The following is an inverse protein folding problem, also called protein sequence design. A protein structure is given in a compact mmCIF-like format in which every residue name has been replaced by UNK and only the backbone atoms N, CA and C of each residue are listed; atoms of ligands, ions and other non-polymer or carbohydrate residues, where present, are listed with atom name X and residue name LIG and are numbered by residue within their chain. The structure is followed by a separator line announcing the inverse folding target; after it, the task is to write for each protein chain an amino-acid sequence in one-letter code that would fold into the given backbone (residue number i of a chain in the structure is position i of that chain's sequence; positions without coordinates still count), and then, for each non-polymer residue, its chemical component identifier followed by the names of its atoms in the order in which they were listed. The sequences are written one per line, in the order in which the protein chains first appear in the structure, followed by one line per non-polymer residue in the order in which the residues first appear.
data_IF_845047819199
#
_entry.id   IF_845047819199
#
_cell.length_a   1.000
_cell.length_b   1.000
_cell.length_c   1.000
_cell.angle_alpha   90.00
_cell.angle_beta   90.00
_cell.angle_gamma   90.00
#
_symmetry.space_group_name_H-M   'P 1'
#
loop_
_entity.id
_entity.type
_entity.pdbx_description
1 polymer ?
#
# COMPACT_ATOMS: atom_id res chain seq x y z
N UNK A 1 -25.15 63.09 -16.19
CA UNK A 1 -23.92 63.36 -16.00
C UNK A 1 -23.06 61.88 -16.24
N UNK A 2 -22.60 61.80 -16.98
CA UNK A 2 -21.21 60.50 -17.17
C UNK A 2 -19.98 60.41 -16.58
N UNK A 3 -20.49 59.67 -15.04
CA UNK A 3 -19.72 59.69 -13.97
C UNK A 3 -18.13 58.84 -14.96
N UNK A 4 -17.32 59.34 -15.91
CA UNK A 4 -15.76 58.38 -15.87
C UNK A 4 -15.59 58.02 -14.93
N UNK A 5 -14.96 56.93 -14.25
CA UNK A 5 -13.95 56.31 -13.59
C UNK A 5 -12.82 56.96 -13.94
N UNK A 6 -11.96 56.79 -13.01
CA UNK A 6 -10.98 57.73 -12.68
C UNK A 6 -9.91 56.86 -13.44
N UNK A 7 -8.88 57.01 -13.78
CA UNK A 7 -8.09 56.10 -14.51
C UNK A 7 -7.06 55.48 -13.50
N UNK A 8 -7.45 55.61 -12.31
CA UNK A 8 -6.67 55.02 -11.07
C UNK A 8 -7.13 53.52 -11.02
N UNK A 9 -8.31 53.99 -11.12
CA UNK A 9 -9.96 52.97 -10.57
C UNK A 9 -10.04 52.07 -11.46
N UNK A 10 -9.88 52.69 -12.90
CA UNK A 10 -10.00 51.45 -14.24
C UNK A 10 -8.70 50.76 -14.15
N UNK A 11 -7.15 51.34 -13.50
CA UNK A 11 -5.98 50.49 -13.76
C UNK A 11 -6.35 49.32 -13.17
N UNK A 12 -6.70 49.79 -11.48
CA UNK A 12 -6.51 48.89 -10.09
C UNK A 12 -7.48 47.76 -10.82
N UNK A 13 -9.21 47.90 -11.80
CA UNK A 13 -9.98 46.62 -11.43
C UNK A 13 -9.25 46.14 -12.77
N UNK A 14 -8.40 46.77 -13.71
CA UNK A 14 -7.69 45.87 -14.77
C UNK A 14 -6.74 44.85 -14.34
N UNK A 15 -5.62 45.27 -12.94
CA UNK A 15 -5.16 44.63 -12.83
C UNK A 15 -5.66 43.31 -11.50
N UNK A 16 -6.63 43.64 -11.19
CA UNK A 16 -7.48 42.52 -10.58
C UNK A 16 -8.50 41.71 -11.09
N UNK A 17 -8.96 42.03 -11.88
CA UNK A 17 -9.62 41.48 -13.16
C UNK A 17 -8.45 40.37 -13.63
N UNK A 18 -7.12 40.69 -14.44
CA UNK A 18 -5.76 39.93 -14.94
C UNK A 18 -5.27 39.17 -14.09
N UNK A 19 -4.99 39.46 -12.58
CA UNK A 19 -4.84 38.42 -11.65
C UNK A 19 -6.03 37.53 -11.27
N UNK A 20 -7.25 37.63 -11.45
CA UNK A 20 -8.25 36.52 -11.20
C UNK A 20 -8.29 35.67 -12.44
N UNK A 21 -8.68 36.04 -13.69
CA UNK A 21 -8.39 35.70 -15.11
C UNK A 21 -6.82 34.57 -14.66
N UNK A 22 -5.85 35.06 -14.68
CA UNK A 22 -4.67 34.11 -14.42
C UNK A 22 -4.66 33.07 -13.34
N UNK A 23 -5.25 33.16 -12.25
CA UNK A 23 -5.96 32.24 -11.20
C UNK A 23 -6.56 31.16 -12.03
N UNK A 24 -7.54 31.42 -12.82
CA UNK A 24 -8.74 30.48 -13.11
C UNK A 24 -8.93 30.26 -14.20
N UNK A 25 -7.71 30.97 -15.27
CA UNK A 25 -7.95 30.62 -16.74
C UNK A 25 -7.09 29.27 -16.83
N UNK A 26 -6.97 28.39 -17.77
CA UNK A 26 -6.07 26.98 -18.53
C UNK A 26 -5.44 27.83 -18.79
N UNK A 27 -3.67 27.11 -19.22
CA UNK A 27 -3.33 27.30 -20.13
C UNK A 27 -3.84 26.74 -21.64
N UNK A 28 -3.45 27.08 -22.67
CA UNK A 28 -3.67 26.12 -23.86
C UNK A 28 -2.45 25.23 -24.23
N UNK A 29 -3.01 24.37 -24.36
CA UNK A 29 -3.02 22.99 -24.59
C UNK A 29 -1.68 22.87 -25.89
N UNK A 30 -0.55 22.48 -25.91
CA UNK A 30 0.22 22.37 -27.00
C UNK A 30 -0.40 21.25 -27.98
N UNK A 31 -0.19 21.09 -29.38
CA UNK A 31 -0.95 20.32 -30.22
C UNK A 31 -0.29 18.61 -30.11
N UNK A 32 0.84 18.55 -29.76
CA UNK A 32 1.45 16.96 -29.61
C UNK A 32 2.12 17.30 -28.45
N UNK A 33 2.14 16.17 -28.13
CA UNK A 33 3.62 16.00 -26.60
C UNK A 33 5.16 15.53 -27.29
N UNK A 34 6.22 16.17 -27.04
CA UNK A 34 7.26 15.41 -27.35
C UNK A 34 7.47 13.68 -27.17
N UNK A 35 8.17 13.85 -28.17
CA UNK A 35 8.91 12.33 -27.39
C UNK A 35 9.33 11.71 -26.31
N UNK A 36 10.17 12.17 -25.78
CA UNK A 36 10.23 11.81 -24.24
C UNK A 36 9.42 12.48 -23.13
N UNK A 37 7.96 13.39 -23.69
CA UNK A 37 6.94 13.14 -22.70
C UNK A 37 6.21 11.92 -23.23
N UNK A 38 5.98 11.49 -24.63
CA UNK A 38 5.31 10.26 -24.68
C UNK A 38 6.15 9.02 -24.00
N UNK A 39 7.58 9.05 -24.31
CA UNK A 39 8.13 7.70 -23.51
C UNK A 39 7.65 7.69 -22.01
N UNK A 40 7.56 9.11 -21.55
CA UNK A 40 7.44 8.84 -20.12
C UNK A 40 5.88 8.49 -19.33
N UNK A 41 4.69 9.07 -20.58
CA UNK A 41 3.55 9.21 -20.68
C UNK A 41 2.97 7.34 -20.38
N UNK A 42 3.59 6.71 -21.61
CA UNK A 42 3.83 5.38 -21.90
C UNK A 42 4.39 4.21 -20.45
N UNK A 43 5.74 4.78 -19.94
CA UNK A 43 6.11 4.08 -18.90
C UNK A 43 5.03 4.22 -17.55
N UNK A 44 4.06 4.83 -17.42
CA UNK A 44 3.05 5.47 -16.07
C UNK A 44 1.86 4.36 -16.32
N UNK A 45 2.09 3.67 -17.89
CA UNK A 45 0.45 2.97 -18.12
C UNK A 45 1.02 1.38 -17.74
N UNK A 46 -0.54 0.75 -17.32
CA UNK A 46 -0.39 -0.71 -16.72
C UNK A 46 0.13 -2.05 -17.90
N UNK A 47 -0.40 -1.11 -19.59
CA UNK A 47 0.69 -1.76 -20.70
C UNK A 47 2.33 -2.24 -20.33
N UNK A 48 3.02 -0.83 -19.37
CA UNK A 48 4.06 -1.43 -19.15
C UNK A 48 4.43 -2.19 -17.37
N UNK A 49 3.51 -2.58 -17.01
CA UNK A 49 3.69 -3.59 -16.10
C UNK A 49 4.51 -4.77 -16.53
N UNK A 50 5.67 -4.65 -15.36
CA UNK A 50 6.15 -6.22 -15.43
C UNK A 50 5.41 -7.33 -15.58
N UNK A 51 6.21 -8.47 -15.52
CA UNK A 51 5.44 -10.11 -15.05
C UNK A 51 5.23 -9.87 -13.36
N UNK A 52 4.42 -10.54 -13.03
CA UNK A 52 4.66 -10.63 -11.46
C UNK A 52 6.01 -10.78 -10.83
N UNK A 53 6.94 -10.33 -9.98
CA UNK A 53 8.09 -10.38 -9.33
C UNK A 53 8.15 -11.85 -8.80
N UNK A 54 9.53 -12.44 -8.93
CA UNK A 54 9.21 -13.96 -8.10
C UNK A 54 9.58 -13.29 -6.98
N UNK A 55 8.81 -14.51 -5.70
CA UNK A 55 8.82 -14.35 -4.19
C UNK A 55 9.83 -15.28 -4.10
N UNK A 56 11.39 -15.22 -3.70
CA UNK A 56 12.36 -16.24 -3.53
C UNK A 56 12.34 -17.05 -2.17
N UNK A 57 11.88 -15.76 -1.13
CA UNK A 57 11.51 -16.43 -0.07
C UNK A 57 10.23 -17.01 0.27
N UNK A 58 9.46 -17.33 -0.87
CA UNK A 58 8.10 -18.16 -0.32
C UNK A 58 7.91 -18.99 -1.86
N UNK A 59 8.62 -20.76 -1.55
CA UNK A 59 8.65 -21.51 -2.79
C UNK A 59 6.89 -21.34 -2.93
N UNK A 60 6.21 -21.57 -2.37
CA UNK A 60 4.33 -21.59 -2.90
C UNK A 60 3.49 -20.68 -3.29
N UNK A 61 4.52 -19.43 -4.03
CA UNK A 61 4.07 -17.92 -4.18
C UNK A 61 3.21 -18.30 -5.15
N UNK A 62 2.98 -19.31 -6.10
CA UNK A 62 2.37 -19.25 -7.32
C UNK A 62 1.66 -20.22 -7.65
N UNK A 63 1.22 -21.22 -6.40
CA UNK A 63 1.01 -22.04 -5.93
C UNK A 63 -0.32 -22.52 -5.64
N UNK A 64 -1.38 -23.35 -6.72
CA UNK A 64 -2.51 -23.31 -6.80
C UNK A 64 -3.40 -23.82 -5.68
N UNK A 65 -3.06 -24.92 -4.69
CA UNK A 65 -3.67 -24.88 -3.76
C UNK A 65 -3.03 -23.44 -2.42
N UNK A 66 -2.19 -22.91 -2.85
CA UNK A 66 -1.78 -21.97 -1.37
C UNK A 66 -2.72 -20.80 -1.80
N UNK A 67 -2.90 -20.63 -3.12
CA UNK A 67 -3.56 -18.95 -3.38
C UNK A 67 -4.88 -19.50 -2.34
N UNK A 68 -5.41 -20.72 -3.06
CA UNK A 68 -6.70 -21.13 -2.07
C UNK A 68 -6.76 -20.88 -0.77
N UNK A 69 -5.99 -21.55 0.11
CA UNK A 69 -5.81 -21.64 1.55
C UNK A 69 -5.58 -20.07 2.04
N UNK A 70 -4.67 -19.75 1.02
CA UNK A 70 -4.80 -17.95 1.62
C UNK A 70 -5.98 -17.04 1.33
N UNK A 71 -6.87 -17.31 0.30
CA UNK A 71 -8.09 -17.11 -0.10
C UNK A 71 -8.66 -16.98 1.34
N UNK A 72 -9.08 -18.16 1.93
CA UNK A 72 -9.78 -18.77 2.86
C UNK A 72 -9.36 -18.11 3.96
N UNK A 73 -8.05 -18.29 4.27
CA UNK A 73 -7.47 -17.89 5.70
C UNK A 73 -7.82 -16.01 5.49
N UNK A 74 -7.66 -14.84 4.53
CA UNK A 74 -8.06 -13.83 4.19
C UNK A 74 -9.19 -13.32 4.82
N UNK A 75 -10.17 -13.55 4.84
CA UNK A 75 -11.74 -13.55 4.59
C UNK A 75 -11.84 -14.13 6.52
N UNK A 76 -11.08 -15.46 6.46
CA UNK A 76 -11.98 -16.05 7.90
C UNK A 76 -11.42 -15.50 9.65
N UNK A 77 -12.51 -14.80 10.36
CA UNK A 77 -12.23 -14.31 11.39
C UNK A 77 -11.46 -14.67 12.58
N UNK A 78 -11.73 -16.55 12.41
CA UNK A 78 -11.29 -16.91 13.46
C UNK A 78 -9.74 -16.88 13.73
N UNK A 79 -9.16 -15.94 12.79
CA UNK A 79 -7.51 -15.70 12.14
C UNK A 79 -7.66 -14.50 13.66
N UNK A 80 -8.60 -13.77 14.35
CA UNK A 80 -8.65 -12.73 15.39
C UNK A 80 -8.98 -13.13 16.48
N UNK A 81 -7.77 -13.08 17.37
CA UNK A 81 -8.32 -13.69 19.37
C UNK A 81 -9.94 -13.80 19.45
N UNK A 82 -10.18 -12.84 19.37
CA UNK A 82 -11.98 -12.67 19.48
C UNK A 82 -13.07 -13.91 18.60
N UNK A 83 -12.35 -13.92 16.98
CA UNK A 83 -12.96 -14.35 16.13
C UNK A 83 -13.79 -13.43 15.25
N UNK A 84 -14.03 -12.11 15.62
CA UNK A 84 -14.85 -10.96 14.90
C UNK A 84 -13.72 -10.08 13.68
N UNK A 85 -12.50 -10.43 13.87
CA UNK A 85 -12.13 -9.62 12.75
C UNK A 85 -11.13 -10.53 11.56
N UNK A 86 -11.25 -10.50 10.30
CA UNK A 86 -10.40 -10.68 9.30
C UNK A 86 -9.52 -9.89 8.41
N UNK A 87 -8.75 -10.03 7.60
CA UNK A 87 -8.04 -9.76 6.90
C UNK A 87 -8.68 -8.75 5.82
N UNK A 88 -10.17 -9.30 5.34
CA UNK A 88 -10.99 -8.33 4.93
C UNK A 88 -12.00 -7.40 5.48
N UNK A 89 -11.90 -7.81 6.95
CA UNK A 89 -12.55 -6.72 7.53
C UNK A 89 -12.04 -5.43 7.19
N UNK A 90 -10.38 -4.94 7.33
CA UNK A 90 -9.63 -3.40 6.93
C UNK A 90 -9.64 -3.60 5.48
N UNK A 91 -9.58 -4.71 5.00
CA UNK A 91 -9.09 -4.61 3.25
C UNK A 91 -9.92 -5.34 2.67
N UNK A 92 -10.84 -4.14 2.48
CA UNK A 92 -12.29 -4.52 2.16
C UNK A 92 -12.08 -4.97 0.19
N UNK A 93 -13.06 -5.69 -0.37
CA UNK A 93 -12.41 -6.09 -1.74
C UNK A 93 -13.41 -4.90 -2.43
N UNK A 94 -14.38 -4.21 -2.11
CA UNK A 94 -15.34 -3.62 -2.50
C UNK A 94 -14.85 -2.00 -2.28
N UNK A 95 -13.91 -1.63 -1.93
CA UNK A 95 -13.09 -0.29 -2.03
C UNK A 95 -11.22 -0.09 -2.70
N UNK A 96 -11.28 -1.33 -3.38
CA UNK A 96 -9.83 -1.68 -3.75
C UNK A 96 -9.00 -2.23 -2.93
N UNK A 97 -9.68 -3.11 -1.67
CA UNK A 97 -8.75 -3.30 -0.48
C UNK A 97 -8.43 -2.37 0.74
N UNK A 98 -8.70 -1.00 0.66
CA UNK A 98 -9.20 -0.25 1.91
C UNK A 98 -10.28 -0.39 2.70
N UNK A 99 -10.34 0.26 3.73
CA UNK A 99 -11.58 0.54 4.67
C UNK A 99 -11.61 1.85 4.56
N UNK A 100 -11.27 2.43 4.03
CA UNK A 100 -11.77 4.37 4.10
C UNK A 100 -11.63 4.68 5.71
N UNK A 101 -11.31 4.76 6.36
CA UNK A 101 -11.05 5.19 7.65
C UNK A 101 -9.86 6.03 8.03
N UNK A 102 -9.75 6.61 8.71
CA UNK A 102 -8.49 7.35 8.90
C UNK A 102 -7.06 6.91 9.72
N UNK A 103 -7.87 5.68 10.46
CA UNK A 103 -7.03 5.16 11.07
C UNK A 103 -7.28 3.56 11.00
N UNK A 104 -7.32 2.03 10.99
CA UNK A 104 -7.84 1.26 10.57
C UNK A 104 -8.44 0.71 12.50
N UNK A 105 -9.41 0.22 12.18
CA UNK A 105 -10.13 -0.56 12.94
C UNK A 105 -10.21 -2.41 12.83
N UNK A 106 -9.44 -2.73 14.17
CA UNK A 106 -9.92 -3.87 14.00
C UNK A 106 -10.25 -4.23 15.98
N UNK A 107 -9.58 -5.05 16.40
CA UNK A 107 -9.59 -5.17 17.56
C UNK A 107 -10.05 -3.58 18.84
N UNK A 108 -8.87 -2.91 18.24
CA UNK A 108 -9.15 -1.58 18.94
C UNK A 108 -8.71 -0.50 17.74
N UNK A 109 -8.00 0.48 17.88
CA UNK A 109 -7.77 1.58 17.13
C UNK A 109 -6.74 1.67 16.54
N UNK A 110 -5.86 1.45 14.95
CA UNK A 110 -4.62 0.94 14.85
C UNK A 110 -3.94 2.63 14.75
N UNK A 111 -2.69 2.71 14.72
CA UNK A 111 -2.17 4.18 14.56
C UNK A 111 -1.50 5.00 12.81
N UNK A 112 -2.24 4.03 11.91
CA UNK A 112 -2.26 4.03 10.90
C UNK A 112 -3.42 3.33 9.61
N UNK A 113 -3.27 4.69 8.70
CA UNK A 113 -4.34 4.16 7.43
C UNK A 113 -4.06 2.76 6.67
N UNK A 114 -5.01 2.41 6.71
CA UNK A 114 -4.65 0.83 5.66
C UNK A 114 -4.74 1.08 4.59
N UNK A 115 -2.92 0.83 4.00
CA UNK A 115 -2.70 0.74 2.40
C UNK A 115 -3.53 -0.22 1.35
N UNK A 116 -3.71 0.06 0.38
CA UNK A 116 -4.49 -1.04 -0.34
C UNK A 116 -3.47 -2.24 -0.78
N UNK A 117 -3.97 -2.93 -1.37
CA UNK A 117 -3.52 -4.37 -1.34
C UNK A 117 -3.55 -4.57 -3.27
N UNK A 118 -4.29 -3.99 -4.28
CA UNK A 118 -3.73 -4.13 -5.25
C UNK A 118 -2.90 -3.56 -5.68
N UNK A 119 -2.28 -4.51 -6.65
CA UNK A 119 -0.43 -5.01 -7.01
C UNK A 119 0.51 -4.31 -5.96
N UNK A 120 0.15 -4.85 -4.74
CA UNK A 120 1.00 -4.96 -3.63
C UNK A 120 1.95 -5.95 -3.81
N UNK A 121 2.13 -6.81 -4.42
CA UNK A 121 3.15 -8.39 -4.86
C UNK A 121 4.51 -7.41 -5.89
N UNK A 122 4.33 -5.76 -6.03
CA UNK A 122 5.19 -5.23 -6.75
C UNK A 122 5.94 -4.64 -5.82
N UNK A 123 5.92 -4.45 -4.74
CA UNK A 123 6.39 -3.39 -3.63
C UNK A 123 7.33 -4.55 -2.82
N UNK A 124 8.58 -4.07 -3.07
CA UNK A 124 9.92 -4.49 -2.15
C UNK A 124 9.66 -4.39 -1.08
N UNK A 125 8.98 -3.66 -0.30
CA UNK A 125 9.12 -3.23 0.95
C UNK A 125 7.31 -2.89 1.40
N UNK A 126 7.00 -3.51 2.71
CA UNK A 126 5.22 -3.53 3.09
C UNK A 126 5.38 -2.65 3.99
N UNK A 127 4.36 -2.12 4.35
CA UNK A 127 3.70 -1.18 5.72
C UNK A 127 4.70 0.28 5.03
N UNK A 128 4.29 1.28 6.04
CA UNK A 128 4.55 2.68 5.65
C UNK A 128 5.75 3.04 5.75
N UNK A 129 5.87 2.11 6.89
CA UNK A 129 7.93 2.24 7.76
C UNK A 129 8.61 1.10 6.54
N UNK A 130 8.27 0.02 6.22
CA UNK A 130 8.94 -0.73 5.08
C UNK A 130 9.35 -1.42 6.57
N UNK A 131 8.76 -1.68 7.24
CA UNK A 131 9.43 -2.69 8.57
C UNK A 131 9.42 -4.36 8.22
N UNK A 132 8.88 -4.45 7.22
CA UNK A 132 8.60 -5.78 6.66
C UNK A 132 9.26 -5.80 4.91
N UNK A 133 9.52 -6.48 4.28
CA UNK A 133 10.04 -7.09 3.41
C UNK A 133 10.00 -7.94 2.05
N UNK A 134 8.85 -8.86 2.81
CA UNK A 134 8.13 -9.69 1.81
C UNK A 134 6.93 -9.61 2.21
N UNK A 135 5.96 -9.94 1.40
CA UNK A 135 4.14 -9.90 1.63
C UNK A 135 4.04 -11.29 2.56
N UNK A 136 4.66 -12.24 2.38
CA UNK A 136 4.55 -13.35 3.27
C UNK A 136 4.98 -12.72 5.00
N UNK A 137 6.02 -12.11 5.49
CA UNK A 137 6.11 -11.68 6.68
C UNK A 137 5.35 -10.52 7.15
N UNK A 138 4.88 -9.73 5.99
CA UNK A 138 3.86 -8.77 6.40
C UNK A 138 2.55 -9.37 6.74
N UNK A 139 2.04 -10.45 6.27
CA UNK A 139 0.90 -10.74 6.44
C UNK A 139 0.88 -11.29 7.88
N UNK A 140 1.80 -11.74 8.65
CA UNK A 140 1.81 -12.07 9.95
C UNK A 140 1.51 -11.31 11.21
N UNK A 141 1.69 -10.05 10.51
CA UNK A 141 2.28 -9.06 11.93
C UNK A 141 0.60 -8.28 12.07
N UNK A 142 0.25 -8.52 11.44
CA UNK A 142 -1.73 -7.70 11.90
C UNK A 142 -2.07 -8.77 13.08
N UNK A 143 -1.37 -10.75 12.68
CA UNK A 143 -2.25 -11.74 13.01
C UNK A 143 -2.40 -11.58 14.89
N UNK A 144 -1.03 -11.53 15.41
CA UNK A 144 -0.36 -10.97 16.32
C UNK A 144 -0.82 -9.39 17.29
N UNK A 145 -1.18 -8.22 16.07
CA UNK A 145 -1.23 -7.12 16.51
C UNK A 145 -2.30 -7.49 17.78
N UNK A 146 -2.31 -6.53 18.77
CA UNK A 146 -3.46 -6.60 19.98
C UNK A 146 -4.89 -5.31 19.45
N UNK A 147 -4.54 -4.79 18.61
CA UNK A 147 -5.08 -3.50 18.12
C UNK A 147 -5.76 -3.95 16.99
N UNK A 148 -5.49 -4.95 16.10
CA UNK A 148 -5.69 -5.10 14.98
C UNK A 148 -6.39 -6.66 14.78
N UNK A 149 -6.01 -8.10 14.95
CA UNK A 149 -6.57 -9.31 15.24
C UNK A 149 -6.31 -9.61 16.77
N UNK A 150 -4.99 -9.24 16.90
CA UNK A 150 -4.61 -10.10 18.57
C UNK A 150 -4.61 -11.24 18.91
N UNK A 151 -4.66 -12.12 17.83
CA UNK A 151 -4.56 -13.58 17.58
C UNK A 151 -3.14 -14.13 18.46
N UNK A 152 -3.33 -15.29 19.04
CA UNK A 152 -2.19 -15.62 19.78
C UNK A 152 -1.38 -17.06 19.14
N UNK A 153 -0.62 -16.45 18.79
CA UNK A 153 0.67 -18.05 17.85
C UNK A 153 -0.15 -18.74 17.38
N UNK A 154 -0.07 -19.75 19.03
CA UNK A 154 -0.19 -20.96 19.07
C UNK A 154 -2.05 -21.62 19.06
N UNK A 155 -2.50 -20.81 19.12
CA UNK A 155 -4.09 -20.44 19.08
C UNK A 155 -4.28 -20.70 17.28
N UNK A 156 -3.55 -20.09 16.60
CA UNK A 156 -3.29 -20.18 14.75
C UNK A 156 -3.32 -21.27 14.56
N UNK A 157 -2.26 -21.78 15.15
CA UNK A 157 -1.64 -23.14 14.75
C UNK A 157 -2.76 -24.16 15.14
N UNK A 158 -2.74 -23.84 16.38
CA UNK A 158 -4.24 -24.83 16.34
C UNK A 158 -5.31 -25.42 15.38
N UNK A 159 -5.72 -23.55 14.96
CA UNK A 159 -6.86 -23.32 14.11
C UNK A 159 -6.48 -24.45 12.73
N UNK A 160 -5.30 -24.12 11.94
CA UNK A 160 -4.94 -25.14 11.00
C UNK A 160 -4.41 -26.61 11.64
N UNK A 161 -4.44 -27.37 12.87
CA UNK A 161 -3.72 -28.34 13.14
C UNK A 161 -5.34 -29.50 13.23
N UNK A 162 -6.29 -28.70 13.72
CA UNK A 162 -7.69 -29.09 14.08
C UNK A 162 -8.93 -28.85 13.65
N UNK A 163 -8.99 -28.00 12.69
CA UNK A 163 -10.06 -27.75 11.31
C UNK A 163 -9.34 -28.45 10.77
N UNK A 164 -10.37 -29.65 10.67
CA UNK A 164 -9.86 -30.96 8.97
C UNK A 164 -9.62 -30.34 8.28
N UNK A 165 -10.49 -29.53 7.13
CA UNK A 165 -10.35 -28.65 6.02
C UNK A 165 -9.12 -27.84 6.28
N UNK A 166 -8.61 -27.12 7.30
CA UNK A 166 -7.77 -26.49 6.87
C UNK A 166 -5.83 -27.33 6.99
N UNK A 167 -6.92 -28.28 8.00
CA UNK A 167 -5.45 -29.57 7.89
C UNK A 167 -5.16 -30.15 6.55
N UNK A 168 -5.76 -30.61 5.47
CA UNK A 168 -6.06 -30.99 4.33
C UNK A 168 -5.21 -30.07 4.07
N UNK A 169 -5.93 -29.04 3.28
CA UNK A 169 -5.39 -28.28 2.53
C UNK A 169 -3.45 -27.95 3.00
N UNK A 170 -3.55 -27.56 4.10
CA UNK A 170 -2.08 -27.06 4.32
C UNK A 170 -1.15 -28.44 3.94
N UNK A 171 -1.68 -29.51 4.65
CA UNK A 171 -0.73 -30.68 3.55
C UNK A 171 -0.95 -31.09 2.66
N UNK A 172 -1.86 -30.52 1.63
CA UNK A 172 -1.13 -30.46 0.00
C UNK A 172 -0.90 -29.60 -0.57
N UNK A 173 -0.18 -28.28 0.43
CA UNK A 173 0.65 -27.25 -0.27
C UNK A 173 2.05 -27.00 0.41
N UNK A 174 2.12 -28.28 1.82
CA UNK A 174 3.41 -27.76 3.12
C UNK A 174 3.57 -29.31 3.04
N UNK A 175 4.63 -30.11 2.01
CA UNK A 175 5.07 -31.30 2.06
C UNK A 175 4.40 -31.72 3.29
N UNK A 176 3.83 -33.09 3.15
CA UNK A 176 3.08 -33.52 4.15
C UNK A 176 3.33 -34.56 5.23
N UNK A 177 5.06 -34.81 4.62
CA UNK A 177 5.89 -36.03 5.51
C UNK A 177 6.72 -35.34 6.54
N UNK A 178 7.02 -33.88 5.95
CA UNK A 178 7.61 -33.29 6.98
C UNK A 178 6.55 -32.01 7.79
N UNK A 179 5.61 -31.97 7.79
CA UNK A 179 4.61 -31.16 7.96
C UNK A 179 2.99 -31.92 8.99
N UNK A 180 2.74 -33.56 8.71
CA UNK A 180 1.70 -34.30 9.36
C UNK A 180 2.41 -34.11 10.97
N UNK A 181 3.49 -34.69 11.17
CA UNK A 181 3.89 -34.93 12.38
C UNK A 181 3.90 -33.69 13.38
N UNK A 182 4.34 -32.67 13.28
CA UNK A 182 3.78 -31.38 13.00
C UNK A 182 3.25 -30.94 14.02
N UNK A 183 1.86 -31.02 12.74
CA UNK A 183 0.45 -31.00 12.85
C UNK A 183 0.23 -31.81 14.49
N UNK A 184 0.44 -33.12 13.87
CA UNK A 184 -0.68 -34.55 14.99
C UNK A 184 -0.13 -33.74 16.45
N UNK A 185 0.88 -32.76 17.23
CA UNK A 185 1.79 -32.63 18.34
C UNK A 185 0.66 -31.49 18.71
N UNK A 186 0.16 -30.99 17.92
CA UNK A 186 -1.12 -29.09 18.02
C UNK A 186 -2.56 -29.52 18.20
N UNK A 187 -3.03 -31.38 17.69
CA UNK A 187 -3.97 -32.13 17.99
C UNK A 187 -4.79 -32.18 19.06
N UNK A 188 -3.98 -32.32 20.24
CA UNK A 188 -3.66 -32.69 21.91
C UNK A 188 -3.62 -30.91 22.28
N UNK A 189 -4.68 -29.87 22.51
CA UNK A 189 -5.09 -28.64 22.98
C UNK A 189 -4.65 -28.64 24.25
N UNK A 190 -4.05 -29.38 25.24
CA UNK A 190 -4.01 -29.70 26.63
C UNK A 190 -1.98 -29.62 26.70
N UNK A 191 -1.56 -29.53 25.56
CA UNK A 191 -0.16 -30.21 25.39
C UNK A 191 0.50 -28.82 24.92
N UNK A 192 0.20 -28.00 24.63
CA UNK A 192 0.73 -26.68 23.99
C UNK A 192 -0.47 -25.49 25.07
N UNK A 193 0.27 -24.61 25.72
CA UNK A 193 -0.38 -23.80 26.31
C UNK A 193 -0.30 -22.42 24.94
N UNK A 194 -1.36 -21.32 25.62
CA UNK A 194 -1.77 -20.02 24.44
C UNK A 194 -0.43 -19.44 24.82
N UNK A 195 0.54 -19.28 23.92
CA UNK A 195 1.64 -18.76 23.83
C UNK A 195 2.25 -17.94 23.06
N UNK A 196 2.79 -16.88 23.06
CA UNK A 196 3.04 -15.75 21.64
C UNK A 196 4.08 -15.17 21.96
N UNK A 197 4.91 -14.91 21.16
CA UNK A 197 6.01 -13.64 21.58
C UNK A 197 5.20 -12.33 22.00
N UNK A 198 3.98 -12.15 21.10
CA UNK A 198 3.65 -10.80 21.09
C UNK A 198 2.19 -10.42 21.81
N UNK A 199 1.97 -11.68 22.21
CA UNK A 199 0.69 -11.62 23.23
C UNK A 199 0.70 -10.42 24.49
N UNK A 200 -0.26 -11.42 25.62
CA UNK A 200 -0.24 -10.39 26.98
C UNK A 200 1.26 -11.16 27.94
N UNK A 201 1.23 -10.19 28.97
CA UNK A 201 2.56 -11.03 29.58
C UNK A 201 2.56 -12.53 30.34
N UNK A 202 1.09 -12.98 30.70
CA UNK A 202 1.44 -14.87 30.61
C UNK A 202 1.46 -15.36 29.44
N UNK A 203 1.01 -14.91 28.36
CA UNK A 203 1.28 -15.66 27.11
C UNK A 203 3.23 -15.37 26.52
N UNK A 204 3.44 -14.28 26.70
CA UNK A 204 5.03 -14.25 26.17
C UNK A 204 5.46 -14.97 27.87
N UNK A 205 4.93 -15.17 28.81
CA UNK A 205 6.39 -16.45 29.66
C UNK A 205 5.82 -17.79 28.93
N UNK A 206 4.60 -17.95 28.81
CA UNK A 206 4.20 -19.52 28.06
C UNK A 206 5.18 -19.37 26.75
N UNK A 207 5.71 -18.54 25.94
CA UNK A 207 6.58 -18.48 25.22
C UNK A 207 8.08 -19.03 25.31
N UNK A 208 8.40 -18.01 26.36
CA UNK A 208 9.83 -17.82 26.87
C UNK A 208 9.99 -19.32 27.59
N UNK A 209 8.86 -20.03 27.74
CA UNK A 209 8.88 -21.53 28.79
C UNK A 209 9.18 -23.03 27.81
N UNK A 210 8.83 -22.64 26.22
CA UNK A 210 8.72 -23.38 25.37
C UNK A 210 10.03 -23.57 24.74
N UNK A 211 10.44 -25.01 24.91
CA UNK A 211 11.76 -24.93 24.41
C UNK A 211 11.95 -24.59 22.65
N UNK A 212 13.44 -24.35 22.61
CA UNK A 212 13.13 -23.79 20.78
C UNK A 212 13.11 -24.83 19.90
N UNK A 213 13.22 -26.00 19.68
CA UNK A 213 12.03 -27.04 19.08
C UNK A 213 10.41 -26.66 18.82
N UNK A 214 10.11 -26.18 20.10
CA UNK A 214 8.35 -25.92 19.62
C UNK A 214 8.21 -24.67 19.17
N UNK A 215 9.57 -24.01 19.62
CA UNK A 215 9.21 -22.42 19.38
C UNK A 215 9.09 -22.48 17.60
N UNK A 216 10.18 -23.82 17.43
CA UNK A 216 10.41 -23.56 15.53
C UNK A 216 9.59 -24.50 14.97
N UNK A 217 8.77 -25.35 15.48
CA UNK A 217 7.70 -25.45 15.04
C UNK A 217 6.41 -24.62 14.82
N UNK A 218 6.19 -24.23 15.84
CA UNK A 218 5.39 -23.05 15.99
C UNK A 218 5.47 -21.98 14.63
N UNK A 219 6.14 -21.54 14.93
CA UNK A 219 7.62 -20.44 13.66
C UNK A 219 6.83 -21.25 12.40
N UNK A 220 7.53 -22.30 11.99
CA UNK A 220 7.40 -22.81 11.26
C UNK A 220 5.86 -22.97 10.61
N UNK A 221 5.13 -23.49 11.17
CA UNK A 221 3.54 -23.61 10.64
C UNK A 221 2.84 -22.16 10.29
N UNK A 222 3.44 -20.86 11.53
CA UNK A 222 3.25 -19.71 11.42
C UNK A 222 3.94 -18.87 9.96
N UNK A 223 4.24 -19.12 9.86
CA UNK A 223 5.12 -18.57 8.73
C UNK A 223 4.60 -19.12 7.35
N UNK A 224 4.10 -20.41 6.94
CA UNK A 224 2.92 -20.59 6.55
C UNK A 224 1.66 -20.50 6.27
N UNK A 225 1.17 -20.22 6.54
CA UNK A 225 -0.33 -19.21 6.99
C UNK A 225 0.69 -18.18 6.43
N UNK A 226 1.69 -17.13 6.40
CA UNK A 226 1.90 -16.37 5.98
C UNK A 226 2.28 -16.04 4.52
N UNK A 227 2.82 -17.66 3.93
CA UNK A 227 2.77 -17.73 2.79
C UNK A 227 1.72 -17.94 1.70
N UNK A 228 0.63 -18.52 2.22
CA UNK A 228 -0.24 -18.85 1.83
C UNK A 228 -0.98 -17.65 1.62
N UNK A 229 -1.19 -16.46 2.73
CA UNK A 229 -1.64 -15.02 2.64
C UNK A 229 -1.31 -14.82 1.51
N UNK A 230 0.10 -14.87 1.33
CA UNK A 230 0.67 -13.66 0.30
C UNK A 230 0.49 -14.63 -1.22
N UNK A 231 0.26 -15.68 -1.21
CA UNK A 231 -0.18 -16.28 -2.38
C UNK A 231 -1.11 -15.79 -2.85
N UNK A 232 -2.08 -15.70 -2.37
CA UNK A 232 -3.22 -15.07 -2.53
C UNK A 232 -3.41 -13.96 -3.17
N UNK A 233 -2.90 -12.99 -2.24
CA UNK A 233 -2.45 -11.68 -2.29
C UNK A 233 -2.01 -11.04 -3.72
N UNK A 234 -0.87 -12.03 -3.87
CA UNK A 234 -0.16 -11.46 -4.89
C UNK A 234 -1.28 -11.65 -6.70
N UNK A 235 -2.26 -12.43 -6.19
CA UNK A 235 -3.20 -12.72 -7.71
C UNK A 235 -3.92 -11.35 -7.70
N UNK A 236 -4.02 -10.55 -6.64
CA UNK A 236 -4.50 -9.35 -6.59
C UNK A 236 -4.58 -8.50 -8.06
N UNK A 237 -5.71 -8.37 -8.94
CA UNK A 237 -5.43 -7.33 -9.90
C UNK A 237 -5.73 -6.00 -9.88
N UNK A 238 -4.59 -5.81 -10.82
CA UNK A 238 -4.89 -4.27 -11.18
C UNK A 238 -5.91 -3.87 -13.00
N UNK A 239 -6.59 -2.70 -12.38
CA UNK A 239 -7.72 -2.28 -13.22
C UNK A 239 -7.43 -1.65 -14.41
N UNK A 240 -7.54 -1.29 -15.54
CA UNK A 240 -6.92 -0.20 -16.71
C UNK A 240 -7.98 0.97 -16.06
N UNK A 241 -7.25 2.37 -16.22
CA UNK A 241 -8.20 3.56 -15.40
C UNK A 241 -8.48 4.16 -16.60
N UNK A 242 -8.91 5.57 -16.88
CA UNK A 242 -9.34 6.41 -18.14
C UNK A 242 -7.66 6.41 -18.53
N UNK A 243 -6.58 6.70 -17.82
CA UNK A 243 -5.49 7.25 -17.89
C UNK A 243 -4.88 5.73 -18.67
N UNK A 244 -4.99 5.04 -18.44
CA UNK A 244 -4.36 3.24 -19.23
C UNK A 244 -4.81 3.69 -20.70
N UNK A 245 -5.86 4.05 -20.39
CA UNK A 245 -6.58 4.24 -21.92
C UNK A 245 -6.58 5.27 -23.17
N UNK A 246 -6.20 6.06 -22.50
CA UNK A 246 -5.43 7.33 -23.03
C UNK A 246 -3.54 6.99 -23.39
N UNK A 247 -2.75 6.42 -22.77
CA UNK A 247 -1.56 6.60 -22.58
C UNK A 247 -1.48 5.36 -24.33
N UNK A 248 -2.75 3.99 -24.22
CA UNK A 248 -2.62 3.66 -24.94
C UNK A 248 -2.75 3.90 -26.43
N UNK A 249 -3.76 5.08 -26.24
CA UNK A 249 -4.08 5.52 -27.95
C UNK A 249 -3.06 6.42 -28.66
N UNK A 250 -1.85 6.89 -27.29
CA UNK A 250 -0.81 7.64 -27.95
C UNK A 250 0.48 6.47 -28.51
N UNK A 251 -0.23 5.53 -28.70
CA UNK A 251 0.84 4.84 -29.15
C UNK A 251 0.59 4.97 -30.71
N UNK A 252 -0.26 4.96 -31.27
CA UNK A 252 -0.57 5.43 -33.15
C UNK A 252 -1.21 6.51 -33.30
N UNK A 253 -0.89 7.68 -32.19
CA UNK A 253 -0.74 9.17 -32.85
C UNK A 253 -0.69 9.99 -31.30
N UNK A 254 0.58 11.14 -31.47
CA UNK A 254 1.30 12.11 -30.68
C UNK A 254 0.07 13.31 -30.20
N UNK A 255 -1.19 13.16 -30.89
CA UNK A 255 -2.09 14.54 -31.00
C UNK A 255 -2.62 14.48 -29.43
N UNK A 256 -2.60 15.50 -28.91
CA UNK A 256 -3.10 16.06 -27.43
C UNK A 256 -4.30 15.98 -27.55
N UNK A 257 -5.04 16.64 -28.49
CA UNK A 257 -5.93 17.26 -28.92
C UNK A 257 -7.16 15.93 -29.52
N UNK A 258 -7.20 14.61 -29.35
CA UNK A 258 -7.50 13.42 -29.38
C UNK A 258 -7.20 12.50 -28.35
N UNK A 259 -9.08 13.06 -27.37
CA UNK A 259 -9.47 13.24 -26.36
C UNK A 259 -10.49 12.35 -25.77
N UNK A 260 -10.48 11.41 -26.02
CA UNK A 260 -11.61 10.01 -26.56
C UNK A 260 -11.33 9.39 -24.51
N UNK A 261 -10.58 9.84 -24.06
CA UNK A 261 -10.36 8.99 -22.57
C UNK A 261 -10.19 9.88 -21.57
N UNK A 262 -9.81 11.05 -22.02
CA UNK A 262 -9.19 12.64 -21.01
C UNK A 262 -9.73 13.82 -21.58
N UNK A 263 -10.10 14.36 -20.42
CA UNK A 263 -10.92 15.91 -20.91
C UNK A 263 -9.37 16.51 -20.48
N UNK A 264 -9.58 18.24 -21.02
CA UNK A 264 -8.45 18.74 -21.24
C UNK A 264 -7.77 19.48 -19.86
N UNK A 265 -8.39 18.88 -19.00
CA UNK A 265 -8.31 19.56 -16.95
C UNK A 265 -7.35 18.20 -17.01
N UNK A 266 -7.68 16.89 -17.33
CA UNK A 266 -6.93 16.05 -17.06
C UNK A 266 -5.60 16.24 -17.61
N UNK A 267 -5.65 16.13 -18.93
CA UNK A 267 -4.61 16.34 -19.88
C UNK A 267 -3.36 17.75 -19.32
N UNK A 268 -3.83 18.80 -18.84
CA UNK A 268 -3.35 19.84 -18.32
C UNK A 268 -2.64 19.03 -16.75
N UNK A 269 -3.36 18.23 -16.56
CA UNK A 269 -3.38 18.01 -14.71
C UNK A 269 -1.83 16.92 -15.24
N UNK A 270 -1.78 16.09 -16.10
CA UNK A 270 -0.75 15.38 -16.58
C UNK A 270 0.35 15.91 -16.79
N UNK A 271 0.22 17.26 -17.57
CA UNK A 271 1.44 18.13 -17.85
C UNK A 271 1.78 18.52 -16.11
N UNK A 272 1.55 18.78 -15.85
CA UNK A 272 1.68 19.57 -14.04
C UNK A 272 2.23 18.19 -13.50
N UNK A 273 1.78 17.36 -13.48
CA UNK A 273 2.45 16.08 -12.96
C UNK A 273 4.00 15.87 -13.60
N UNK A 274 3.65 15.52 -14.62
CA UNK A 274 5.15 15.42 -15.36
C UNK A 274 6.19 16.69 -15.21
N UNK A 275 5.50 17.70 -15.14
CA UNK A 275 6.66 19.27 -14.97
C UNK A 275 6.44 20.10 -13.98
N UNK A 276 5.96 21.19 -13.71
CA UNK A 276 5.87 22.07 -12.65
C UNK A 276 5.54 21.80 -11.57
N UNK A 277 4.70 20.43 -11.29
CA UNK A 277 4.59 19.83 -10.09
C UNK A 277 5.74 19.03 -9.74
N UNK A 278 6.47 18.01 -10.67
CA UNK A 278 7.52 17.64 -10.30
C UNK A 278 6.81 16.05 -9.34
N UNK A 279 5.60 15.76 -9.52
CA UNK A 279 5.02 14.53 -8.82
C UNK A 279 6.03 13.81 -9.20
N UNK A 280 6.26 13.18 -9.96
CA UNK A 280 6.58 12.31 -10.72
C UNK A 280 8.04 11.41 -10.62
N UNK A 281 9.06 12.45 -9.92
CA UNK A 281 10.02 12.23 -9.35
C UNK A 281 9.85 11.04 -7.90
N UNK A 282 8.89 11.10 -7.73
CA UNK A 282 8.46 10.15 -6.11
C UNK A 282 7.21 9.05 -7.15
N UNK A 283 6.46 9.32 -7.52
CA UNK A 283 5.22 8.91 -8.10
C UNK A 283 5.07 8.47 -9.43
N UNK A 284 5.72 7.60 -9.78
CA UNK A 284 6.79 7.29 -11.18
C UNK A 284 6.27 5.23 -11.45
N UNK A 285 6.25 4.88 -12.79
CA UNK A 285 5.98 3.37 -13.04
C UNK A 285 4.48 3.12 -12.92
N UNK A 286 4.05 2.24 -13.82
CA UNK A 286 2.69 1.46 -13.63
C UNK A 286 1.91 1.75 -12.73
N UNK A 287 2.74 1.48 -11.27
CA UNK A 287 1.67 2.13 -10.19
C UNK A 287 2.03 3.13 -9.48
N UNK A 288 2.41 4.37 -10.06
CA UNK A 288 2.48 5.51 -9.81
C UNK A 288 3.47 5.36 -8.10
N UNK A 289 4.56 5.27 -8.20
CA UNK A 289 4.95 4.56 -7.20
C UNK A 289 6.20 4.11 -7.23
N UNK A 290 7.75 4.50 -6.80
CA UNK A 290 9.09 3.96 -6.90
C UNK A 290 9.24 3.51 -5.83
N UNK A 291 8.20 2.87 -4.48
CA UNK A 291 8.11 2.68 -3.24
C UNK A 291 9.50 2.94 -2.47
N UNK A 292 9.98 4.06 -2.64
CA UNK A 292 11.24 4.48 -1.91
C UNK A 292 10.53 4.87 -1.13
N UNK A 293 11.03 5.58 0.26
CA UNK A 293 10.91 6.23 1.60
C UNK A 293 11.30 7.69 1.35
N UNK A 294 9.84 8.68 1.52
CA UNK A 294 10.67 10.01 1.35
C UNK A 294 9.75 10.52 2.11
N UNK A 295 10.28 11.78 3.63
CA UNK A 295 9.75 12.70 4.21
C UNK A 295 8.99 13.97 3.88
N UNK A 296 7.78 13.84 3.69
CA UNK A 296 7.17 15.00 3.63
C UNK A 296 6.37 16.26 4.37
N UNK A 297 6.51 15.85 5.57
CA UNK A 297 6.56 16.53 6.82
C UNK A 297 5.23 17.00 6.83
N UNK A 298 4.18 15.60 6.69
CA UNK A 298 2.62 15.58 6.92
C UNK A 298 2.91 15.70 8.52
N UNK A 299 1.89 16.40 9.17
CA UNK A 299 1.63 16.58 10.27
C UNK A 299 0.92 15.49 11.63
N UNK A 300 1.62 15.24 12.56
CA UNK A 300 0.82 14.24 13.15
C UNK A 300 -0.14 14.97 13.90
N UNK A 301 -1.58 13.83 14.04
CA UNK A 301 -2.42 14.60 15.38
C UNK A 301 -2.00 15.19 16.10
N UNK A 302 -3.11 15.81 17.05
CA UNK A 302 -2.10 17.04 18.25
C UNK A 302 -1.78 15.89 19.25
N UNK A 303 -0.81 16.16 19.72
CA UNK A 303 -0.18 15.79 20.93
C UNK A 303 0.59 14.08 20.81
N UNK A 304 0.50 13.85 19.55
CA UNK A 304 0.97 12.46 18.99
C UNK A 304 2.72 13.11 18.13
N UNK A 305 3.74 12.04 18.91
CA UNK A 305 5.06 12.41 18.33
C UNK A 305 4.94 12.00 16.99
N UNK A 306 6.04 12.73 15.79
CA UNK A 306 6.08 11.72 14.62
C UNK A 306 6.99 10.80 14.51
N UNK A 307 6.34 9.67 13.73
CA UNK A 307 6.86 8.05 13.70
C UNK A 307 8.21 8.47 13.27
N UNK A 308 8.98 7.62 13.93
CA UNK A 308 10.82 7.58 13.49
C UNK A 308 10.91 6.86 11.85
N UNK A 309 9.71 6.23 11.22
CA UNK A 309 9.75 6.28 9.82
C UNK A 309 10.91 4.85 9.61
N UNK A 310 10.77 5.13 8.06
CA UNK A 310 12.19 4.55 7.38
C UNK A 310 13.28 3.86 8.42
N UNK A 311 13.90 4.92 9.06
CA UNK A 311 14.97 4.25 10.22
C UNK A 311 14.77 3.45 11.19
N UNK A 312 13.55 3.42 11.49
CA UNK A 312 13.57 2.48 12.71
C UNK A 312 12.61 1.36 11.74
N UNK A 313 11.95 1.71 10.90
CA UNK A 313 11.25 0.74 9.90
C UNK A 313 12.30 -0.35 9.20
N UNK A 314 13.67 0.04 8.55
CA UNK A 314 14.65 -1.22 8.57
C UNK A 314 15.15 -2.02 9.80
N UNK A 315 15.59 -1.63 10.81
CA UNK A 315 15.87 -2.09 11.94
C UNK A 315 14.97 -3.66 12.09
N UNK A 316 13.77 -2.89 12.59
CA UNK A 316 12.77 -3.68 12.67
C UNK A 316 13.18 -5.26 11.77
N UNK A 317 13.12 -4.81 10.19
CA UNK A 317 12.99 -5.45 8.85
C UNK A 317 14.04 -6.25 9.16
N UNK A 318 15.07 -5.89 9.78
CA UNK A 318 16.63 -6.59 9.73
C UNK A 318 16.45 -7.35 11.52
N UNK A 319 16.06 -7.23 12.12
CA UNK A 319 15.50 -7.76 13.16
C UNK A 319 14.57 -9.37 13.32
N UNK A 320 13.54 -9.15 12.53
CA UNK A 320 12.43 -9.87 12.17
C UNK A 320 12.96 -11.01 11.79
N UNK A 321 13.25 -12.47 12.69
CA UNK A 321 13.29 -13.65 12.20
C UNK A 321 12.49 -14.08 10.78
N UNK A 322 11.04 -13.44 10.16
CA UNK A 322 10.84 -13.95 9.30
C UNK A 322 11.31 -13.04 7.84
N UNK A 323 12.15 -12.27 7.72
CA UNK A 323 12.92 -11.59 7.16
C UNK A 323 13.54 -12.21 5.87
N UNK A 324 14.17 -11.85 4.84
CA UNK A 324 14.35 -12.90 3.64
C UNK A 324 15.34 -13.82 4.33
N UNK A 325 16.51 -13.13 4.99
CA UNK A 325 17.46 -13.92 5.70
C UNK A 325 17.51 -14.79 6.81
N UNK A 326 15.98 -14.63 7.38
CA UNK A 326 15.72 -15.45 8.08
C UNK A 326 15.24 -17.28 8.00
N UNK A 327 15.70 -17.91 8.51
CA UNK A 327 15.08 -19.18 8.62
C UNK A 327 14.43 -19.85 8.35
N UNK A 328 12.95 -19.06 8.55
CA UNK A 328 11.53 -19.57 7.27
C UNK A 328 11.54 -18.77 6.16
N UNK A 329 12.54 -17.82 5.77
CA UNK A 329 12.81 -17.84 4.51
C UNK A 329 12.89 -18.38 3.52
N UNK A 330 12.47 -19.34 2.68
CA UNK A 330 12.86 -20.43 1.50
C UNK A 330 13.76 -19.36 0.24
N UNK A 331 14.45 -18.50 0.53
CA UNK A 331 15.33 -17.56 -0.07
C UNK A 331 16.52 -18.10 -0.33
N UNK A 332 17.37 -18.06 -0.84
CA UNK A 332 19.03 -18.25 -1.13
C UNK A 332 19.24 -16.66 -0.69
N UNK A 333 20.78 -16.46 0.40
CA UNK A 333 20.93 -15.18 1.00
C UNK A 333 21.44 -14.53 -0.40
N UNK A 334 21.63 -14.78 -1.03
CA UNK A 334 22.30 -13.79 -2.42
C UNK A 334 21.03 -13.09 -3.22
N UNK A 335 19.54 -13.71 -3.52
CA UNK A 335 18.53 -13.00 -3.35
C UNK A 335 17.98 -12.44 -2.78
N UNK A 336 18.21 -12.12 -1.56
CA UNK A 336 17.95 -10.58 -0.33
C UNK A 336 18.80 -9.44 -0.77
N UNK A 337 18.55 -9.27 -1.94
CA UNK A 337 19.19 -7.80 -2.39
C UNK A 337 18.94 -6.94 -1.51
N UNK A 338 17.58 -6.90 -1.69
CA UNK A 338 16.72 -5.41 -1.37
C UNK A 338 16.69 -5.70 0.05
N UNK A 339 16.98 -6.01 0.91
CA UNK A 339 17.42 -6.30 2.58
C UNK A 339 18.66 -5.89 3.04
N UNK A 340 19.52 -6.97 2.02
CA UNK A 340 21.05 -6.46 2.43
C UNK A 340 21.62 -5.02 2.46
N UNK A 341 21.24 -4.37 0.93
CA UNK A 341 21.51 -2.78 0.90
C UNK A 341 20.61 -1.87 1.16
N UNK A 342 19.19 -2.46 1.34
CA UNK A 342 18.48 -1.07 2.25
C UNK A 342 19.13 -0.13 2.98
N UNK A 343 18.80 1.03 2.60
CA UNK A 343 19.23 2.11 3.44
C UNK A 343 18.09 2.99 4.32
N UNK A 344 18.35 3.19 5.88
CA UNK A 344 17.75 3.40 6.70
C UNK A 344 18.29 4.21 7.78
N UNK A 345 19.04 5.21 7.40
CA UNK A 345 19.92 5.72 8.21
C UNK A 345 19.10 7.25 9.07
N UNK A 346 20.11 8.41 9.44
CA UNK A 346 19.77 9.33 9.81
C UNK A 346 18.60 10.28 8.68
N UNK A 347 18.93 10.29 7.69
CA UNK A 347 18.37 10.54 6.59
C UNK A 347 16.76 10.39 6.28
N UNK A 348 16.42 8.89 6.82
CA UNK A 348 15.62 8.59 6.79
C UNK A 348 14.69 8.81 7.75
N UNK A 349 14.90 9.29 9.06
CA UNK A 349 13.89 9.42 9.47
C UNK A 349 12.82 10.44 9.18
N UNK A 350 11.43 9.66 9.84
CA UNK A 350 10.05 10.40 9.34
C UNK A 350 9.91 10.28 7.98
N UNK A 351 10.96 9.43 7.07
CA UNK A 351 10.49 8.98 5.85
C UNK A 351 9.33 7.64 5.50
N UNK A 352 8.61 8.05 4.95
CA UNK A 352 7.02 6.86 4.79
C UNK A 352 6.80 6.52 3.41
N UNK A 353 7.14 5.27 2.76
CA UNK A 353 6.71 4.75 1.65
C UNK A 353 6.34 5.44 1.11
N UNK A 354 6.55 5.62 -0.42
CA UNK A 354 5.73 6.11 -1.45
C UNK A 354 4.43 5.39 -1.64
N UNK A 355 3.24 5.74 -1.15
CA UNK A 355 2.14 5.03 -1.69
C UNK A 355 2.08 4.89 -3.77
N UNK A 356 1.04 4.15 -3.69
CA UNK A 356 0.77 4.03 -5.32
C UNK A 356 0.00 5.28 -5.50
N UNK A 357 -0.56 5.39 -6.39
CA UNK A 357 -1.81 6.91 -7.09
C UNK A 357 -2.92 6.23 -7.85
N UNK A 358 -2.67 4.84 -7.57
CA UNK A 358 -3.98 4.00 -8.36
C UNK A 358 -5.15 4.11 -7.31
N UNK A 359 -6.71 4.29 -7.73
CA UNK A 359 -7.71 4.29 -7.42
C UNK A 359 -7.27 5.44 -6.10
N UNK A 360 -7.37 6.11 -5.89
CA UNK A 360 -7.39 7.68 -5.09
C UNK A 360 -8.76 8.11 -4.39
N UNK A 361 -9.84 7.78 -5.22
CA UNK A 361 -11.48 7.78 -4.97
C UNK A 361 -11.40 6.79 -3.61
N UNK A 362 -10.87 5.61 -3.34
CA UNK A 362 -10.89 4.52 -2.86
C UNK A 362 -10.25 4.57 -1.82
N UNK A 363 -9.11 5.44 -1.62
CA UNK A 363 -8.19 5.50 -0.78
C UNK A 363 -8.54 6.45 0.53
N UNK A 364 -9.23 7.08 0.44
CA UNK A 364 -9.41 8.24 1.43
C UNK A 364 -9.72 7.72 2.72
N UNK A 365 -9.84 8.48 4.16
CA UNK A 365 -8.30 9.64 4.22
C UNK A 365 -6.90 9.22 3.85
N UNK A 366 -6.13 10.26 3.33
CA UNK A 366 -4.79 9.98 2.71
C UNK A 366 -3.88 10.28 4.36
N UNK A 367 -2.04 9.85 3.53
CA UNK A 367 -1.39 9.89 4.14
C UNK A 367 -1.32 8.50 4.83
N UNK A 368 -0.28 8.54 5.62
CA UNK A 368 0.59 7.07 6.53
C UNK A 368 -0.86 6.77 7.46
N UNK A 369 -1.47 8.08 8.48
CA UNK A 369 -2.42 8.02 9.57
C UNK A 369 -3.19 9.06 9.06
N UNK A 370 -3.63 8.56 8.27
CA UNK A 370 -5.35 9.42 7.51
C UNK A 370 -5.41 10.86 7.90
N UNK A 371 -3.88 11.45 7.81
CA UNK A 371 -4.20 13.21 8.18
C UNK A 371 -4.89 14.17 7.65
N UNK A 372 -5.18 13.68 6.09
CA UNK A 372 -5.36 14.54 5.21
C UNK A 372 -7.46 14.23 4.70
N UNK A 373 -8.06 14.50 4.81
CA UNK A 373 -9.06 14.01 4.63
C UNK A 373 -9.64 13.83 3.01
N UNK A 374 -9.52 15.02 2.54
CA UNK A 374 -9.22 15.58 0.76
C UNK A 374 -8.06 15.41 -0.10
N UNK A 375 -8.37 15.01 -1.39
CA UNK A 375 -7.60 14.90 -2.10
C UNK A 375 -6.87 16.63 -2.41
N UNK A 376 -8.07 17.62 -2.20
CA UNK A 376 -7.19 18.98 -1.78
C UNK A 376 -6.62 19.39 -1.44
N UNK A 377 -6.60 18.58 -0.05
CA UNK A 377 -5.63 19.10 1.31
C UNK A 377 -4.70 18.25 1.27
N UNK A 378 -3.92 17.39 0.04
CA UNK A 378 -3.27 16.51 -0.52
C UNK A 378 -2.45 17.50 -1.39
N UNK A 379 -3.18 18.16 -2.26
CA UNK A 379 -2.42 18.94 -2.80
C UNK A 379 -1.90 20.07 -2.46
N UNK A 380 -2.41 20.88 -1.39
CA UNK A 380 -2.49 22.21 -0.36
C UNK A 380 -1.47 21.62 0.15
N UNK A 381 -1.18 20.52 0.72
CA UNK A 381 0.02 20.44 1.32
C UNK A 381 1.57 20.35 0.50
N UNK A 382 1.56 19.40 -0.33
CA UNK A 382 2.47 19.74 -1.12
C UNK A 382 3.04 21.28 -2.21
N UNK A 383 1.52 21.83 -2.04
CA UNK A 383 1.93 23.20 -2.76
C UNK A 383 2.25 24.38 -2.06
N UNK A 384 2.26 24.02 -0.68
CA UNK A 384 2.61 24.62 0.63
C UNK A 384 3.91 24.66 0.61
N UNK A 385 4.60 22.72 1.00
CA UNK A 385 5.70 22.09 1.35
C UNK A 385 6.27 22.35 2.81
N UNK A 386 5.53 22.87 3.61
CA UNK A 386 6.31 23.17 5.07
C UNK A 386 7.24 22.23 5.75
N UNK A 387 8.07 23.14 6.31
CA UNK A 387 9.16 21.61 7.13
C UNK A 387 8.96 21.32 8.13
N UNK A 388 9.66 19.86 7.96
CA UNK A 388 9.02 19.07 8.60
C UNK A 388 9.58 19.34 9.93
N UNK A 389 8.60 18.83 11.02
CA UNK A 389 9.05 18.78 12.98
C UNK A 389 10.23 17.39 13.04
N UNK A 390 10.54 16.76 11.97
CA UNK A 390 11.53 15.41 12.03
C UNK A 390 12.33 15.43 11.22
N UNK A 391 13.33 15.51 10.62
CA UNK A 391 13.98 14.94 9.85
C UNK A 391 14.02 15.97 9.15
N UNK A 392 13.99 15.86 7.08
CA UNK A 392 14.18 16.52 6.26
C UNK A 392 12.42 16.70 5.73
N UNK A 393 12.32 17.92 4.78
CA UNK A 393 11.22 17.85 4.19
C UNK A 393 11.96 18.04 2.93
N UNK A 394 11.55 17.05 1.99
CA UNK A 394 11.68 16.46 0.76
C UNK A 394 11.15 17.30 -0.46
N UNK A 395 10.11 17.53 -0.01
CA UNK A 395 8.82 18.04 -1.18
C UNK A 395 9.51 19.73 -1.09
N UNK A 396 9.19 20.68 -2.21
CA UNK A 396 9.85 21.82 -2.55
C UNK A 396 7.91 22.45 -2.85
N UNK A 397 7.82 23.74 -2.15
CA UNK A 397 6.35 24.65 -3.15
C UNK A 397 6.54 24.84 -4.36
N UNK A 398 5.34 24.20 -5.03
CA UNK A 398 4.83 23.85 -6.27
C UNK A 398 4.43 25.30 -6.87
N UNK A 399 4.32 25.84 -6.04
CA UNK A 399 3.99 28.03 -6.55
C UNK A 399 2.02 27.63 -7.59
N UNK A 400 1.64 26.33 -7.36
CA UNK A 400 0.19 25.95 -8.45
C UNK A 400 -1.08 26.85 -8.05
N UNK A 401 -1.48 27.57 -8.92
CA UNK A 401 -2.83 28.36 -9.18
C UNK A 401 -3.73 27.36 -8.65
N UNK A 402 -4.83 28.07 -8.58
CA UNK A 402 -6.12 27.52 -8.21
C UNK A 402 -6.53 26.67 -9.29
N UNK A 403 -6.72 27.24 -11.04
CA UNK A 403 -6.99 26.40 -11.91
C UNK A 403 -6.21 24.79 -12.03
N UNK A 404 -4.35 25.09 -11.61
CA UNK A 404 -3.31 23.91 -11.43
C UNK A 404 -4.09 22.97 -10.85
N UNK A 405 -4.39 23.56 -9.59
CA UNK A 405 -4.47 22.47 -8.70
C UNK A 405 -6.01 21.30 -8.77
N UNK A 406 -7.06 22.10 -9.80
CA UNK A 406 -8.11 22.04 -9.94
C UNK A 406 -7.47 20.49 -11.22
N UNK A 407 -6.80 21.18 -11.70
CA UNK A 407 -6.44 20.17 -13.17
C UNK A 407 -5.23 18.92 -12.84
N UNK A 408 -4.61 18.99 -11.76
CA UNK A 408 -3.64 18.11 -11.00
C UNK A 408 -4.84 17.02 -10.34
N UNK A 409 -5.72 17.64 -9.55
CA UNK A 409 -6.74 16.37 -9.25
C UNK A 409 -7.99 15.76 -9.82
N UNK A 410 -7.80 16.54 -11.15
CA UNK A 410 -8.77 15.86 -12.17
C UNK A 410 -7.84 14.59 -13.34
N UNK A 411 -6.87 14.95 -13.06
CA UNK A 411 -5.58 13.79 -13.21
C UNK A 411 -5.90 12.71 -12.43
N UNK A 412 -5.71 13.01 -10.83
CA UNK A 412 -5.33 12.33 -10.46
C UNK A 412 -6.84 11.36 -10.17
N UNK A 413 -7.56 12.04 -10.38
CA UNK A 413 -8.67 11.00 -10.22
C UNK A 413 -9.32 10.45 -11.75
N UNK A 414 -8.33 10.90 -12.64
CA UNK A 414 -8.45 9.83 -14.12
C UNK A 414 -7.28 8.17 -13.65
N UNK A 415 -6.63 8.03 -12.79
CA UNK A 415 -5.84 6.83 -12.44
C UNK A 415 -6.71 6.26 -11.38
N UNK A 416 -8.25 6.34 -11.60
CA UNK A 416 -9.23 5.47 -10.72
C UNK A 416 -9.89 4.08 -11.68
N UNK A 417 -9.55 3.06 -11.08
CA UNK A 417 -10.10 1.93 -12.41
C UNK A 417 -11.32 2.32 -12.41
N UNK A 418 -12.34 1.08 -12.80
CA UNK A 418 -13.90 1.27 -12.62
C UNK A 418 -14.32 1.27 -11.78
N UNK A 419 -15.35 2.11 -11.01
CA UNK A 419 -16.32 2.11 -10.33
C UNK A 419 -16.96 0.66 -9.25
N UNK A 420 -17.03 0.18 -10.70
CA UNK A 420 -17.76 -1.45 -9.66
C UNK A 420 -16.68 -2.43 -9.65
N UNK A 421 -16.95 -2.65 -8.21
CA UNK A 421 -16.10 -4.01 -8.01
C UNK A 421 -16.74 -5.05 -7.44
N UNK A 422 -17.82 -5.45 -8.03
CA UNK A 422 -18.20 -7.10 -8.26
C UNK A 422 -17.32 -7.77 -9.08
N UNK A 423 -16.66 -7.60 -9.74
CA UNK A 423 -15.06 -7.93 -10.39
C UNK A 423 -14.22 -8.76 -9.14
N UNK A 424 -14.54 -8.23 -8.11
CA UNK A 424 -13.82 -9.01 -6.70
C UNK A 424 -14.53 -9.43 -5.92
N UNK A 425 -15.84 -9.81 -6.14
CA UNK A 425 -17.10 -10.81 -5.60
C UNK A 425 -17.27 -11.70 -6.66
N UNK A 426 -16.98 -12.24 -7.66
CA UNK A 426 -16.75 -13.52 -8.24
C UNK A 426 -16.29 -14.23 -8.22
N UNK A 427 -14.77 -13.94 -7.62
CA UNK A 427 -13.97 -14.98 -7.38
C UNK A 427 -14.22 -15.32 -5.86
N UNK A 428 -14.55 -15.00 -5.21
CA UNK A 428 -15.19 -15.34 -3.64
C UNK A 428 -16.50 -16.27 -3.65
N UNK A 429 -16.68 -16.16 -4.67
CA UNK A 429 -18.12 -17.47 -5.07
C UNK A 429 -17.94 -18.63 -5.57
N UNK A 430 -17.31 -19.13 -6.20
CA UNK A 430 -17.26 -20.56 -7.06
C UNK A 430 -16.36 -21.26 -6.27
N UNK A 431 -16.60 -21.69 -4.97
CA UNK A 431 -16.09 -22.82 -4.02
C UNK A 431 -17.20 -22.92 -3.01
N UNK A 432 -18.29 -23.40 -3.05
CA UNK A 432 -18.97 -23.87 -2.13
C UNK A 432 -19.74 -25.36 -3.09
#
# INVERSE_FOLDING_TARGET
MKHRLSPAIVLLVTIVVSAAAWQYFPAPLPQRWTEAELATIKSLSLQQLPPLPADPGNHVADHPLAIELGRQLFFDTRLSGNNTVSCASCHQPHRYFTDGRALAVGLGTADRNSMGLTGVAYSPWLFWDGRKDSLWSQALEPLENPVEHGANRTQLVRLIAQDNHYREQYLAVFDADSAQPMLDQFADSTRFPDASPKGNPQQQQAWLALSDEHQHQINRIFSNLGKALAAWQRTLPLMPSAFDHYAAQLQDTPDVQQRDSLSRDEINGLRLFLGKAQCINCHNGPLFTNNAFHNTAVLSAPGVLPAPGRSQGLRLAQADPFNCLGVYSDADPAQCQELRFARGGDEMIGAQRTGSLRNLAYTAPYMHAGQLATLDAVIDHYNRARVAVVGHNEAKPLALRAVEKRQLKAFLNSLNGPADPSFFQHRNTDSR
#
